data_IF_503285323160
#
_entry.id   IF_503285323160
#
_cell.length_a   1.000
_cell.length_b   1.000
_cell.length_c   1.000
_cell.angle_alpha   90.00
_cell.angle_beta   90.00
_cell.angle_gamma   90.00
#
_symmetry.space_group_name_H-M   'P 1'
#
loop_
_entity.id
_entity.type
_entity.pdbx_description
1 polymer ?
2 polymer ?
#
loop_
_entity_poly.entity_id
_entity_poly.type
_entity_poly.pdbx_seq_one_letter_code
_entity_poly.pdbx_strand_id
2 'polyribonucleotide' 'UUUUUU' ?
#
# COMPACT_ATOMS: atom_id res chain seq x y z
N UNK A 20 36.89 -9.09 7.66
CA UNK A 20 36.25 -7.91 7.09
C UNK A 20 36.04 -6.84 8.14
N UNK A 21 36.75 -5.73 8.00
CA UNK A 21 36.62 -4.60 8.90
C UNK A 21 35.51 -3.66 8.50
N UNK A 22 34.96 -3.82 7.30
CA UNK A 22 33.87 -2.97 6.81
C UNK A 22 32.50 -3.51 7.15
N UNK A 23 32.41 -4.71 7.72
CA UNK A 23 31.13 -5.25 8.12
C UNK A 23 30.50 -4.55 9.30
N UNK A 24 31.25 -3.67 9.96
CA UNK A 24 30.72 -2.95 11.12
C UNK A 24 29.54 -2.08 10.71
N UNK A 25 29.61 -1.48 9.51
CA UNK A 25 28.53 -0.60 9.06
C UNK A 25 27.24 -1.35 8.81
N UNK A 26 27.29 -2.68 8.65
CA UNK A 26 26.10 -3.48 8.39
C UNK A 26 25.65 -4.28 9.60
N UNK A 27 26.20 -4.00 10.78
CA UNK A 27 25.85 -4.75 11.97
C UNK A 27 24.45 -4.36 12.43
N UNK A 28 23.63 -5.36 12.73
CA UNK A 28 22.29 -5.11 13.22
C UNK A 28 21.28 -4.72 12.17
N UNK A 29 21.56 -4.98 10.89
CA UNK A 29 20.64 -4.60 9.82
C UNK A 29 19.79 -5.77 9.33
N UNK A 30 20.43 -6.84 8.87
CA UNK A 30 19.71 -8.04 8.44
C UNK A 30 19.86 -9.09 9.55
N UNK A 31 19.09 -8.90 10.60
CA UNK A 31 19.18 -9.77 11.77
C UNK A 31 18.28 -10.98 11.58
N UNK A 32 18.61 -12.05 12.29
CA UNK A 32 17.86 -13.29 12.17
C UNK A 32 16.45 -13.12 12.74
N UNK A 33 15.56 -13.99 12.28
CA UNK A 33 14.19 -13.97 12.73
C UNK A 33 14.10 -14.39 14.19
N UNK A 34 13.36 -13.62 14.99
CA UNK A 34 13.25 -13.85 16.42
C UNK A 34 11.94 -13.23 16.89
N UNK A 35 11.35 -13.85 17.91
CA UNK A 35 10.08 -13.40 18.48
C UNK A 35 10.38 -12.65 19.76
N UNK A 36 10.00 -11.38 19.82
CA UNK A 36 10.25 -10.53 20.97
C UNK A 36 8.96 -9.98 21.57
N UNK A 37 7.83 -10.62 21.27
CA UNK A 37 6.56 -10.15 21.77
C UNK A 37 5.63 -11.34 22.00
N UNK A 38 4.55 -11.08 22.72
CA UNK A 38 3.50 -12.06 22.93
C UNK A 38 2.18 -11.30 22.92
N UNK A 39 1.38 -11.51 21.88
CA UNK A 39 0.09 -10.86 21.75
C UNK A 39 -0.98 -11.92 21.58
N UNK A 40 -2.04 -11.82 22.36
CA UNK A 40 -3.12 -12.81 22.36
C UNK A 40 -4.43 -12.09 22.11
N UNK A 41 -5.18 -12.56 21.12
CA UNK A 41 -6.41 -11.92 20.67
C UNK A 41 -7.56 -12.89 20.89
N UNK A 42 -8.65 -12.48 21.54
CA UNK A 42 -9.79 -13.38 21.74
C UNK A 42 -10.73 -13.37 20.54
N UNK A 43 -10.96 -14.56 19.98
CA UNK A 43 -11.99 -14.78 18.97
C UNK A 43 -13.17 -15.49 19.62
N UNK A 44 -14.37 -15.17 19.17
CA UNK A 44 -15.59 -15.61 19.84
C UNK A 44 -16.36 -16.58 18.97
N UNK A 45 -16.65 -17.76 19.52
CA UNK A 45 -17.54 -18.71 18.89
C UNK A 45 -18.96 -18.43 19.35
N UNK A 46 -19.80 -17.98 18.44
CA UNK A 46 -21.16 -17.57 18.75
C UNK A 46 -22.09 -18.14 17.69
N UNK A 47 -23.38 -17.83 17.82
CA UNK A 47 -24.36 -18.26 16.85
C UNK A 47 -24.82 -17.14 15.97
N UNK A 48 -24.95 -15.95 16.54
CA UNK A 48 -25.37 -14.76 15.80
C UNK A 48 -24.15 -13.94 15.38
N UNK A 49 -23.32 -14.54 14.52
CA UNK A 49 -22.13 -13.86 14.05
C UNK A 49 -22.49 -12.65 13.18
N UNK A 50 -23.50 -12.80 12.33
CA UNK A 50 -23.89 -11.70 11.45
C UNK A 50 -24.38 -10.51 12.25
N UNK A 51 -25.20 -10.75 13.28
CA UNK A 51 -25.71 -9.65 14.09
C UNK A 51 -24.59 -8.96 14.87
N UNK A 52 -23.66 -9.75 15.40
CA UNK A 52 -22.53 -9.17 16.13
C UNK A 52 -21.67 -8.31 15.19
N UNK A 53 -21.46 -8.81 13.97
CA UNK A 53 -20.69 -8.04 12.99
C UNK A 53 -21.41 -6.74 12.62
N UNK A 54 -22.72 -6.81 12.49
CA UNK A 54 -23.49 -5.59 12.24
C UNK A 54 -23.34 -4.60 13.38
N UNK A 55 -23.37 -5.10 14.63
CA UNK A 55 -23.17 -4.21 15.77
C UNK A 55 -21.79 -3.57 15.72
N UNK A 56 -20.76 -4.35 15.38
CA UNK A 56 -19.41 -3.80 15.29
C UNK A 56 -19.34 -2.72 14.23
N UNK A 57 -19.98 -2.96 13.08
CA UNK A 57 -19.99 -1.96 12.02
C UNK A 57 -20.70 -0.69 12.48
N UNK A 58 -21.79 -0.83 13.22
CA UNK A 58 -22.47 0.35 13.76
C UNK A 58 -21.58 1.09 14.75
N UNK A 59 -20.84 0.34 15.57
CA UNK A 59 -19.90 0.93 16.51
C UNK A 59 -18.88 1.77 15.77
N UNK A 60 -18.34 1.23 14.67
CA UNK A 60 -17.38 1.98 13.86
C UNK A 60 -18.05 3.21 13.25
N UNK A 61 -19.28 3.06 12.77
CA UNK A 61 -20.00 4.17 12.16
C UNK A 61 -20.17 5.33 13.13
N UNK A 62 -20.46 5.01 14.40
CA UNK A 62 -20.61 6.07 15.39
C UNK A 62 -19.31 6.83 15.59
N UNK A 63 -18.18 6.12 15.58
CA UNK A 63 -16.89 6.75 15.70
C UNK A 63 -16.21 6.60 17.05
N UNK A 64 -16.72 5.74 17.93
CA UNK A 64 -16.08 5.54 19.22
C UNK A 64 -14.78 4.77 19.05
N UNK A 65 -13.75 5.19 19.78
CA UNK A 65 -12.46 4.53 19.72
C UNK A 65 -12.52 3.18 20.42
N UNK A 66 -11.83 2.19 19.86
CA UNK A 66 -11.76 0.85 20.42
C UNK A 66 -10.34 0.67 20.95
N UNK A 67 -10.18 0.76 22.27
CA UNK A 67 -8.85 0.75 22.85
C UNK A 67 -8.10 -0.55 22.57
N UNK A 68 -8.61 -1.66 23.11
CA UNK A 68 -7.99 -2.96 22.88
C UNK A 68 -8.81 -3.85 21.96
N UNK A 69 -10.13 -3.70 22.00
CA UNK A 69 -11.03 -4.62 21.31
C UNK A 69 -11.08 -4.31 19.82
N UNK A 70 -10.32 -3.31 19.37
CA UNK A 70 -10.25 -3.04 17.95
C UNK A 70 -9.72 -4.24 17.18
N UNK A 71 -8.62 -4.81 17.66
CA UNK A 71 -8.00 -5.95 16.99
C UNK A 71 -8.96 -7.14 16.96
N UNK A 72 -9.55 -7.47 18.12
CA UNK A 72 -10.45 -8.62 18.19
C UNK A 72 -11.69 -8.42 17.33
N UNK A 73 -12.28 -7.23 17.38
CA UNK A 73 -13.49 -6.96 16.63
C UNK A 73 -13.22 -7.01 15.13
N UNK A 74 -12.11 -6.43 14.67
CA UNK A 74 -11.83 -6.46 13.25
C UNK A 74 -11.44 -7.85 12.78
N UNK A 75 -10.75 -8.64 13.62
CA UNK A 75 -10.44 -10.01 13.24
C UNK A 75 -11.70 -10.85 13.16
N UNK A 76 -12.65 -10.65 14.07
CA UNK A 76 -13.92 -11.36 13.97
C UNK A 76 -14.69 -10.92 12.73
N UNK A 77 -14.62 -9.63 12.41
CA UNK A 77 -15.24 -9.14 11.18
C UNK A 77 -14.62 -9.80 9.95
N UNK A 78 -13.33 -10.08 9.99
CA UNK A 78 -12.66 -10.73 8.87
C UNK A 78 -13.03 -12.21 8.78
N UNK A 79 -13.11 -12.90 9.93
CA UNK A 79 -13.43 -14.32 9.89
C UNK A 79 -14.89 -14.56 9.58
N UNK A 80 -15.75 -13.56 9.80
CA UNK A 80 -17.13 -13.69 9.36
C UNK A 80 -17.24 -13.67 7.84
N UNK A 81 -16.38 -12.89 7.19
CA UNK A 81 -16.42 -12.78 5.75
C UNK A 81 -15.65 -13.90 5.06
N UNK A 82 -14.55 -14.35 5.64
CA UNK A 82 -13.72 -15.35 4.99
C UNK A 82 -14.17 -16.77 5.28
N UNK A 83 -14.64 -17.04 6.50
CA UNK A 83 -14.93 -18.41 6.93
C UNK A 83 -16.35 -18.56 7.45
N UNK A 84 -17.25 -17.67 7.06
CA UNK A 84 -18.67 -17.72 7.41
C UNK A 84 -18.95 -17.57 8.90
N UNK A 85 -17.90 -17.38 9.71
CA UNK A 85 -18.13 -16.95 11.08
C UNK A 85 -17.64 -17.87 12.17
N UNK A 86 -16.95 -18.95 11.83
CA UNK A 86 -16.44 -19.80 12.90
C UNK A 86 -14.93 -19.70 12.97
N UNK A 87 -14.38 -19.34 14.14
CA UNK A 87 -12.93 -19.14 14.25
C UNK A 87 -12.13 -20.43 14.25
N UNK A 88 -12.77 -21.58 14.42
CA UNK A 88 -12.02 -22.84 14.43
C UNK A 88 -11.32 -23.07 13.10
N UNK A 89 -11.96 -22.66 12.00
CA UNK A 89 -11.34 -22.78 10.69
C UNK A 89 -10.28 -21.71 10.48
N UNK A 90 -10.41 -20.56 11.13
CA UNK A 90 -9.44 -19.49 10.92
C UNK A 90 -8.10 -19.80 11.57
N UNK A 91 -8.11 -20.42 12.76
CA UNK A 91 -6.84 -20.77 13.39
C UNK A 91 -6.02 -21.76 12.60
N UNK A 92 -6.64 -22.51 11.69
CA UNK A 92 -5.90 -23.45 10.83
C UNK A 92 -5.43 -22.81 9.53
N UNK A 93 -5.76 -21.54 9.29
CA UNK A 93 -5.48 -20.89 8.03
C UNK A 93 -4.00 -20.53 7.90
N UNK A 94 -3.51 -20.34 6.69
CA UNK A 94 -2.12 -19.85 6.54
C UNK A 94 -1.88 -18.48 7.12
N UNK A 95 -2.91 -17.63 7.18
CA UNK A 95 -2.75 -16.31 7.77
C UNK A 95 -2.40 -16.40 9.25
N UNK A 96 -3.19 -17.16 10.01
CA UNK A 96 -2.90 -17.35 11.42
C UNK A 96 -1.57 -18.06 11.63
N UNK A 97 -1.18 -18.92 10.69
CA UNK A 97 0.12 -19.56 10.79
C UNK A 97 1.24 -18.54 10.60
N UNK A 98 1.06 -17.59 9.69
CA UNK A 98 2.08 -16.54 9.52
C UNK A 98 2.15 -15.64 10.74
N UNK A 99 0.99 -15.26 11.29
CA UNK A 99 0.99 -14.39 12.47
C UNK A 99 1.65 -15.08 13.65
N UNK A 100 1.38 -16.37 13.84
CA UNK A 100 2.24 -17.18 14.69
C UNK A 100 3.65 -17.17 14.12
N UNK A 101 4.64 -17.12 15.00
CA UNK A 101 5.99 -16.88 14.56
C UNK A 101 6.38 -15.43 14.57
N UNK A 102 5.42 -14.52 14.73
CA UNK A 102 5.70 -13.13 15.08
C UNK A 102 5.11 -12.77 16.44
N UNK A 103 4.62 -13.76 17.18
CA UNK A 103 4.12 -13.54 18.52
C UNK A 103 2.67 -13.16 18.63
N UNK A 104 1.87 -13.41 17.61
CA UNK A 104 0.45 -13.06 17.62
C UNK A 104 -0.36 -14.35 17.57
N UNK A 105 -1.20 -14.54 18.58
CA UNK A 105 -2.01 -15.74 18.73
C UNK A 105 -3.47 -15.36 18.91
N UNK A 106 -4.35 -16.30 18.63
CA UNK A 106 -5.79 -16.07 18.73
C UNK A 106 -6.41 -17.06 19.70
N UNK A 107 -7.44 -16.59 20.41
CA UNK A 107 -8.09 -17.33 21.47
C UNK A 107 -9.53 -17.61 21.06
N UNK A 108 -9.98 -18.85 21.18
CA UNK A 108 -11.38 -19.13 20.92
C UNK A 108 -12.15 -19.19 22.24
N UNK A 109 -13.26 -18.46 22.29
CA UNK A 109 -14.03 -18.30 23.51
C UNK A 109 -15.51 -18.41 23.17
N UNK A 110 -16.17 -19.44 23.70
CA UNK A 110 -17.57 -19.67 23.38
C UNK A 110 -18.49 -18.77 24.18
N UNK A 111 -19.55 -18.30 23.54
CA UNK A 111 -20.61 -17.56 24.20
C UNK A 111 -21.94 -18.08 23.69
N UNK A 112 -22.93 -18.15 24.58
CA UNK A 112 -24.23 -18.70 24.19
C UNK A 112 -25.22 -17.60 23.82
N UNK A 113 -25.51 -16.70 24.74
CA UNK A 113 -26.51 -15.65 24.54
C UNK A 113 -25.80 -14.31 24.48
N UNK A 114 -25.68 -13.77 23.27
CA UNK A 114 -25.11 -12.44 23.08
C UNK A 114 -26.23 -11.50 22.64
N UNK A 115 -26.87 -10.85 23.61
CA UNK A 115 -27.97 -9.94 23.35
C UNK A 115 -27.52 -8.51 23.10
N UNK A 116 -26.30 -8.17 23.52
CA UNK A 116 -25.74 -6.84 23.35
C UNK A 116 -24.28 -7.01 23.00
N UNK A 117 -23.66 -5.96 22.46
CA UNK A 117 -22.26 -6.10 22.08
C UNK A 117 -21.35 -6.18 23.31
N UNK A 118 -21.79 -5.66 24.46
CA UNK A 118 -20.89 -5.46 25.59
C UNK A 118 -20.50 -6.74 26.31
N UNK A 119 -21.28 -7.81 26.20
CA UNK A 119 -20.93 -9.00 26.97
C UNK A 119 -19.80 -9.78 26.33
N UNK A 120 -19.37 -9.40 25.12
CA UNK A 120 -18.13 -9.94 24.58
C UNK A 120 -16.92 -9.33 25.26
N UNK A 121 -17.04 -8.11 25.76
CA UNK A 121 -15.96 -7.45 26.46
C UNK A 121 -15.66 -8.17 27.78
N UNK A 122 -14.41 -8.08 28.21
CA UNK A 122 -13.98 -8.68 29.46
C UNK A 122 -14.19 -7.76 30.64
N UNK A 123 -13.40 -8.00 31.68
CA UNK A 123 -13.41 -7.17 32.88
C UNK A 123 -12.00 -6.63 33.09
N UNK A 124 -11.91 -5.38 33.50
CA UNK A 124 -10.64 -4.69 33.63
C UNK A 124 -10.85 -3.20 33.44
N UNK A 125 -9.79 -2.44 33.72
CA UNK A 125 -9.90 -0.98 33.72
C UNK A 125 -10.35 -0.45 32.36
N UNK A 126 -9.67 -0.87 31.29
CA UNK A 126 -9.99 -0.34 29.97
C UNK A 126 -11.34 -0.86 29.48
N UNK A 127 -11.61 -2.14 29.70
CA UNK A 127 -12.91 -2.69 29.34
C UNK A 127 -14.04 -2.03 30.13
N UNK A 128 -13.82 -1.80 31.43
CA UNK A 128 -14.83 -1.14 32.24
C UNK A 128 -15.05 0.29 31.79
N UNK A 129 -14.00 0.96 31.32
CA UNK A 129 -14.16 2.32 30.82
C UNK A 129 -14.93 2.36 29.51
N UNK A 130 -14.62 1.42 28.60
CA UNK A 130 -15.25 1.39 27.28
C UNK A 130 -16.70 0.88 27.33
N UNK A 131 -17.03 0.09 28.36
CA UNK A 131 -18.40 -0.39 28.52
C UNK A 131 -19.36 0.77 28.74
N UNK A 132 -18.91 1.82 29.43
CA UNK A 132 -19.76 2.99 29.62
C UNK A 132 -20.20 3.55 28.28
N UNK A 133 -19.26 3.72 27.36
CA UNK A 133 -19.60 4.31 26.07
C UNK A 133 -20.44 3.36 25.23
N UNK A 134 -20.07 2.07 25.17
CA UNK A 134 -20.86 1.18 24.31
C UNK A 134 -22.26 0.95 24.87
N UNK A 135 -22.46 1.15 26.17
CA UNK A 135 -23.80 1.02 26.72
C UNK A 135 -24.72 2.17 26.32
N UNK A 136 -24.17 3.33 25.96
CA UNK A 136 -24.96 4.51 25.64
C UNK A 136 -25.46 4.55 24.20
N UNK A 137 -24.81 3.84 23.29
CA UNK A 137 -25.24 3.84 21.90
C UNK A 137 -26.59 3.18 21.72
N UNK A 138 -27.33 3.65 20.73
CA UNK A 138 -28.60 3.03 20.33
C UNK A 138 -28.35 2.21 19.07
N UNK A 139 -28.06 0.93 19.26
CA UNK A 139 -27.88 0.04 18.12
C UNK A 139 -29.19 -0.18 17.41
N UNK A 140 -29.11 -0.28 16.11
CA UNK A 140 -30.27 -0.41 15.26
C UNK A 140 -30.60 -1.89 15.15
N UNK A 141 -31.77 -2.34 15.64
CA UNK A 141 -32.00 -3.80 15.69
C UNK A 141 -31.93 -4.48 14.34
N UNK A 142 -32.34 -3.82 13.27
CA UNK A 142 -32.28 -4.38 11.93
C UNK A 142 -31.40 -3.52 11.04
N UNK A 143 -30.32 -4.13 10.55
CA UNK A 143 -29.40 -3.42 9.68
C UNK A 143 -28.94 -4.26 8.51
N UNK A 144 -28.65 -3.60 7.38
CA UNK A 144 -28.25 -4.29 6.16
C UNK A 144 -26.86 -3.81 5.77
N UNK A 145 -25.84 -4.46 6.34
CA UNK A 145 -24.45 -4.19 5.98
C UNK A 145 -23.59 -5.38 6.39
N UNK A 146 -23.01 -6.07 5.41
CA UNK A 146 -22.21 -7.24 5.74
C UNK A 146 -20.80 -6.83 6.16
N UNK A 147 -20.07 -7.80 6.71
CA UNK A 147 -18.65 -7.58 6.99
C UNK A 147 -17.87 -7.36 5.71
N UNK A 148 -18.29 -8.02 4.63
CA UNK A 148 -17.57 -7.87 3.37
C UNK A 148 -17.61 -6.45 2.83
N UNK A 149 -18.75 -5.77 2.97
CA UNK A 149 -18.84 -4.39 2.51
C UNK A 149 -17.88 -3.48 3.27
N UNK A 150 -17.82 -3.63 4.59
CA UNK A 150 -16.88 -2.83 5.36
C UNK A 150 -15.45 -3.17 5.00
N UNK A 151 -15.14 -4.45 4.79
CA UNK A 151 -13.79 -4.83 4.44
C UNK A 151 -13.39 -4.25 3.09
N UNK A 152 -14.30 -4.23 2.12
CA UNK A 152 -14.01 -3.62 0.83
C UNK A 152 -13.79 -2.12 0.96
N UNK A 153 -14.66 -1.45 1.72
CA UNK A 153 -14.50 -0.01 1.91
C UNK A 153 -13.17 0.30 2.58
N UNK A 154 -12.74 -0.55 3.51
CA UNK A 154 -11.45 -0.35 4.17
C UNK A 154 -10.30 -0.63 3.20
N UNK A 155 -10.44 -1.62 2.33
CA UNK A 155 -9.39 -1.92 1.38
C UNK A 155 -9.23 -0.79 0.38
N UNK A 156 -10.29 -0.04 0.12
CA UNK A 156 -10.18 1.13 -0.75
C UNK A 156 -9.13 2.12 -0.27
N UNK A 157 -8.83 2.14 1.03
CA UNK A 157 -7.87 3.08 1.58
C UNK A 157 -6.43 2.62 1.42
N UNK A 158 -6.20 1.35 1.13
CA UNK A 158 -4.84 0.81 1.21
C UNK A 158 -3.87 1.43 0.21
N UNK A 159 -4.20 1.57 -1.07
CA UNK A 159 -3.30 2.34 -1.95
C UNK A 159 -3.27 3.80 -1.51
N UNK A 160 -2.07 4.36 -1.51
CA UNK A 160 -1.84 5.74 -1.07
C UNK A 160 -2.26 5.96 0.39
N UNK A 161 -2.15 4.92 1.22
CA UNK A 161 -2.40 5.10 2.65
C UNK A 161 -1.21 5.76 3.33
N UNK A 162 0.01 5.42 2.90
CA UNK A 162 1.20 6.01 3.50
C UNK A 162 1.45 7.43 3.04
N UNK A 163 0.66 7.92 2.07
CA UNK A 163 0.83 9.28 1.60
C UNK A 163 0.24 10.29 2.58
N UNK A 164 -1.02 10.08 2.95
CA UNK A 164 -1.66 10.94 3.92
C UNK A 164 -3.16 10.98 3.70
N UNK A 165 -3.82 11.79 4.53
CA UNK A 165 -5.28 11.85 4.55
C UNK A 165 -5.83 12.32 3.21
N UNK A 166 -5.24 13.39 2.67
CA UNK A 166 -5.76 13.98 1.43
C UNK A 166 -5.77 12.95 0.30
N UNK A 167 -4.62 12.31 0.06
CA UNK A 167 -4.52 11.34 -1.02
C UNK A 167 -5.41 10.13 -0.76
N UNK A 168 -5.48 9.70 0.50
CA UNK A 168 -6.37 8.59 0.83
C UNK A 168 -7.80 8.88 0.40
N UNK A 169 -8.35 9.99 0.89
CA UNK A 169 -9.75 10.29 0.60
C UNK A 169 -9.97 10.54 -0.88
N UNK A 170 -9.02 11.21 -1.54
CA UNK A 170 -9.12 11.49 -2.97
C UNK A 170 -9.19 10.20 -3.79
N UNK A 171 -8.22 9.31 -3.56
CA UNK A 171 -8.20 8.04 -4.25
C UNK A 171 -9.42 7.20 -3.93
N UNK A 172 -9.91 7.28 -2.70
CA UNK A 172 -11.09 6.50 -2.33
C UNK A 172 -12.31 6.97 -3.11
N UNK A 173 -12.49 8.28 -3.21
CA UNK A 173 -13.62 8.75 -4.00
C UNK A 173 -13.47 8.34 -5.46
N UNK A 174 -12.27 8.53 -6.03
CA UNK A 174 -12.04 8.11 -7.41
C UNK A 174 -12.44 6.66 -7.62
N UNK A 175 -12.00 5.79 -6.71
CA UNK A 175 -12.35 4.38 -6.79
C UNK A 175 -13.84 4.13 -6.59
N UNK A 176 -14.50 4.97 -5.79
CA UNK A 176 -15.95 4.80 -5.59
C UNK A 176 -16.69 4.97 -6.90
N UNK A 177 -16.37 6.03 -7.65
CA UNK A 177 -16.92 6.15 -9.00
C UNK A 177 -16.50 4.98 -9.90
N UNK A 178 -15.23 4.56 -9.81
CA UNK A 178 -14.77 3.48 -10.68
C UNK A 178 -15.58 2.20 -10.44
N UNK A 179 -15.88 1.90 -9.18
CA UNK A 179 -16.62 0.68 -8.84
C UNK A 179 -18.12 0.82 -9.02
N UNK A 180 -18.66 2.03 -8.89
CA UNK A 180 -20.09 2.20 -9.14
C UNK A 180 -20.40 2.12 -10.62
N UNK A 181 -19.58 2.76 -11.46
CA UNK A 181 -19.78 2.68 -12.90
C UNK A 181 -19.65 1.26 -13.41
N UNK A 182 -18.77 0.48 -12.78
CA UNK A 182 -18.57 -0.91 -13.14
C UNK A 182 -19.76 -1.79 -12.74
N UNK A 183 -20.72 -1.24 -12.00
CA UNK A 183 -21.88 -2.00 -11.58
C UNK A 183 -21.56 -3.09 -10.58
N UNK A 184 -20.68 -2.81 -9.63
CA UNK A 184 -20.15 -3.82 -8.73
C UNK A 184 -20.69 -3.73 -7.31
N UNK A 185 -20.87 -2.52 -6.77
CA UNK A 185 -21.30 -2.34 -5.39
C UNK A 185 -21.81 -0.92 -5.22
N UNK A 186 -22.66 -0.72 -4.23
CA UNK A 186 -23.14 0.60 -3.82
C UNK A 186 -22.88 0.77 -2.34
N UNK A 187 -22.31 1.87 -1.97
CA UNK A 187 -22.02 2.02 -0.56
C UNK A 187 -23.03 2.94 0.11
N UNK A 188 -23.25 2.78 1.42
CA UNK A 188 -24.15 3.69 2.13
C UNK A 188 -23.69 5.14 2.03
N UNK A 189 -24.66 6.04 1.94
CA UNK A 189 -24.35 7.45 1.70
C UNK A 189 -23.56 8.06 2.86
N UNK A 190 -23.86 7.66 4.09
CA UNK A 190 -23.11 8.16 5.23
C UNK A 190 -21.66 7.71 5.20
N UNK A 191 -21.34 6.65 4.47
CA UNK A 191 -19.97 6.20 4.38
C UNK A 191 -19.11 7.10 3.49
N UNK A 192 -19.74 7.85 2.59
CA UNK A 192 -19.02 8.68 1.64
C UNK A 192 -18.93 10.13 2.08
N UNK A 193 -19.04 10.39 3.38
CA UNK A 193 -18.80 11.70 3.94
C UNK A 193 -17.36 11.80 4.42
N UNK A 194 -16.90 13.03 4.59
CA UNK A 194 -15.51 13.25 5.00
C UNK A 194 -15.28 12.73 6.41
N UNK A 195 -16.26 12.90 7.28
CA UNK A 195 -16.08 12.46 8.66
C UNK A 195 -15.92 10.96 8.78
N UNK A 196 -16.78 10.20 8.09
CA UNK A 196 -16.70 8.75 8.18
C UNK A 196 -15.41 8.24 7.56
N UNK A 197 -15.02 8.78 6.41
CA UNK A 197 -13.74 8.42 5.83
C UNK A 197 -12.59 8.74 6.78
N UNK A 198 -12.74 9.82 7.55
CA UNK A 198 -11.69 10.20 8.48
C UNK A 198 -11.54 9.15 9.59
N UNK A 199 -12.67 8.71 10.17
CA UNK A 199 -12.57 7.72 11.24
C UNK A 199 -12.05 6.40 10.69
N UNK A 200 -12.47 6.02 9.48
CA UNK A 200 -11.97 4.78 8.90
C UNK A 200 -10.47 4.89 8.64
N UNK A 201 -10.00 6.06 8.22
CA UNK A 201 -8.57 6.26 8.05
C UNK A 201 -7.83 6.05 9.37
N UNK A 202 -8.32 6.66 10.45
CA UNK A 202 -7.73 6.42 11.77
C UNK A 202 -7.62 4.92 12.03
N UNK A 203 -8.76 4.23 11.86
CA UNK A 203 -8.87 2.85 12.29
C UNK A 203 -7.91 1.94 11.53
N UNK A 204 -7.90 2.02 10.20
CA UNK A 204 -7.04 1.11 9.45
C UNK A 204 -5.60 1.61 9.35
N UNK A 205 -5.33 2.88 9.65
CA UNK A 205 -3.94 3.30 9.72
C UNK A 205 -3.28 2.77 10.98
N UNK A 206 -3.98 2.81 12.11
CA UNK A 206 -3.37 2.36 13.36
C UNK A 206 -3.20 0.84 13.38
N UNK A 207 -4.23 0.11 12.96
CA UNK A 207 -4.25 -1.34 13.17
C UNK A 207 -3.41 -2.08 12.14
N UNK A 208 -2.68 -3.08 12.60
CA UNK A 208 -1.85 -3.90 11.72
C UNK A 208 -2.55 -5.16 11.25
N UNK A 209 -3.28 -5.84 12.13
CA UNK A 209 -3.85 -7.14 11.78
C UNK A 209 -4.86 -7.00 10.66
N UNK A 210 -5.64 -5.92 10.67
CA UNK A 210 -6.62 -5.69 9.62
C UNK A 210 -5.95 -5.53 8.26
N UNK A 211 -4.90 -4.72 8.20
CA UNK A 211 -4.19 -4.51 6.94
C UNK A 211 -3.57 -5.80 6.45
N UNK A 212 -2.94 -6.57 7.34
CA UNK A 212 -2.32 -7.81 6.91
C UNK A 212 -3.35 -8.81 6.42
N UNK A 213 -4.49 -8.90 7.11
CA UNK A 213 -5.53 -9.83 6.67
C UNK A 213 -6.07 -9.43 5.30
N UNK A 214 -6.28 -8.13 5.09
CA UNK A 214 -6.71 -7.67 3.78
C UNK A 214 -5.69 -8.01 2.70
N UNK A 215 -4.41 -7.80 2.99
CA UNK A 215 -3.36 -8.10 2.02
C UNK A 215 -3.35 -9.59 1.69
N UNK A 216 -3.37 -10.43 2.73
CA UNK A 216 -3.31 -11.88 2.53
C UNK A 216 -4.50 -12.37 1.71
N UNK A 217 -5.71 -11.96 2.09
CA UNK A 217 -6.88 -12.38 1.36
C UNK A 217 -6.86 -11.89 -0.08
N UNK A 218 -6.45 -10.64 -0.30
CA UNK A 218 -6.44 -10.09 -1.63
C UNK A 218 -5.44 -10.78 -2.56
N UNK A 219 -4.23 -11.04 -2.06
CA UNK A 219 -3.18 -11.55 -2.92
C UNK A 219 -3.04 -13.05 -2.87
N UNK A 220 -3.90 -13.76 -2.13
CA UNK A 220 -3.80 -15.22 -2.08
C UNK A 220 -5.03 -15.96 -2.58
N UNK A 221 -6.16 -15.30 -2.77
CA UNK A 221 -7.35 -15.96 -3.31
C UNK A 221 -7.19 -16.12 -4.80
N UNK A 222 -6.99 -17.35 -5.26
CA UNK A 222 -6.69 -17.59 -6.67
C UNK A 222 -7.94 -17.51 -7.55
N UNK A 223 -9.10 -17.91 -7.03
CA UNK A 223 -10.33 -17.87 -7.80
C UNK A 223 -11.50 -17.85 -6.84
N UNK A 224 -12.70 -17.75 -7.38
CA UNK A 224 -13.90 -17.73 -6.56
C UNK A 224 -14.22 -16.39 -5.94
N UNK A 225 -13.78 -15.29 -6.54
CA UNK A 225 -13.98 -13.99 -5.94
C UNK A 225 -15.45 -13.59 -5.97
N UNK A 226 -15.95 -13.08 -4.85
CA UNK A 226 -17.24 -12.42 -4.78
C UNK A 226 -17.06 -10.99 -5.30
N UNK A 227 -18.08 -10.15 -5.13
CA UNK A 227 -17.91 -8.73 -5.46
C UNK A 227 -16.90 -8.08 -4.52
N UNK A 228 -17.08 -8.29 -3.23
CA UNK A 228 -16.17 -7.71 -2.24
C UNK A 228 -14.77 -8.28 -2.38
N UNK A 229 -14.67 -9.57 -2.67
CA UNK A 229 -13.35 -10.16 -2.89
C UNK A 229 -12.68 -9.56 -4.11
N UNK A 230 -13.45 -9.30 -5.16
CA UNK A 230 -12.88 -8.66 -6.35
C UNK A 230 -12.37 -7.27 -6.03
N UNK A 231 -13.14 -6.49 -5.26
CA UNK A 231 -12.70 -5.15 -4.89
C UNK A 231 -11.43 -5.21 -4.05
N UNK A 232 -11.38 -6.13 -3.10
CA UNK A 232 -10.22 -6.25 -2.23
C UNK A 232 -8.99 -6.67 -3.02
N UNK A 233 -9.16 -7.62 -3.95
CA UNK A 233 -8.04 -8.04 -4.78
C UNK A 233 -7.53 -6.91 -5.65
N UNK A 234 -8.44 -6.12 -6.23
CA UNK A 234 -8.02 -4.99 -7.03
C UNK A 234 -7.24 -3.98 -6.19
N UNK A 235 -7.75 -3.67 -4.99
CA UNK A 235 -7.08 -2.69 -4.15
C UNK A 235 -5.72 -3.19 -3.67
N UNK A 236 -5.59 -4.48 -3.43
CA UNK A 236 -4.29 -5.02 -3.05
C UNK A 236 -3.33 -4.95 -4.23
N UNK A 237 -3.82 -5.21 -5.44
CA UNK A 237 -2.97 -5.11 -6.61
C UNK A 237 -2.48 -3.67 -6.81
N UNK A 238 -3.36 -2.69 -6.59
CA UNK A 238 -2.96 -1.30 -6.74
C UNK A 238 -2.05 -0.81 -5.62
N UNK A 239 -1.86 -1.60 -4.57
CA UNK A 239 -1.08 -1.20 -3.42
C UNK A 239 0.37 -1.62 -3.50
N UNK A 240 0.74 -2.44 -4.50
CA UNK A 240 2.09 -2.95 -4.60
C UNK A 240 3.11 -1.83 -4.66
N UNK A 241 4.13 -1.92 -3.83
CA UNK A 241 5.24 -0.95 -3.78
C UNK A 241 4.75 0.46 -3.53
N UNK A 242 3.65 0.60 -2.80
CA UNK A 242 3.21 1.91 -2.34
C UNK A 242 4.14 2.39 -1.23
N UNK A 243 4.67 3.59 -1.39
CA UNK A 243 5.68 4.07 -0.48
C UNK A 243 7.08 3.56 -0.76
N UNK A 244 7.25 2.78 -1.81
CA UNK A 244 8.56 2.24 -2.20
C UNK A 244 8.89 2.64 -3.63
N UNK A 245 8.62 3.90 -3.98
CA UNK A 245 8.91 4.37 -5.33
C UNK A 245 10.40 4.33 -5.63
N UNK A 246 11.23 4.52 -4.61
CA UNK A 246 12.67 4.48 -4.80
C UNK A 246 13.12 3.12 -5.32
N UNK A 247 12.53 2.05 -4.79
CA UNK A 247 12.89 0.70 -5.23
C UNK A 247 12.55 0.53 -6.70
N UNK A 248 11.33 0.91 -7.10
CA UNK A 248 10.92 0.76 -8.49
C UNK A 248 11.81 1.56 -9.42
N UNK A 249 12.06 2.83 -9.10
CA UNK A 249 12.86 3.67 -9.97
C UNK A 249 14.28 3.14 -10.10
N UNK A 250 14.92 2.85 -8.98
CA UNK A 250 16.31 2.40 -9.02
C UNK A 250 16.41 1.08 -9.77
N UNK A 251 15.56 0.11 -9.45
CA UNK A 251 15.68 -1.20 -10.07
C UNK A 251 15.35 -1.15 -11.55
N UNK A 252 14.43 -0.28 -11.96
CA UNK A 252 14.00 -0.27 -13.35
C UNK A 252 14.95 0.54 -14.23
N UNK A 253 15.62 1.55 -13.67
CA UNK A 253 16.43 2.42 -14.50
C UNK A 253 17.89 2.47 -14.12
N UNK A 254 18.23 2.62 -12.84
CA UNK A 254 19.63 2.80 -12.47
C UNK A 254 20.38 1.47 -12.58
N UNK A 255 19.96 0.47 -11.82
CA UNK A 255 20.55 -0.87 -11.90
C UNK A 255 19.82 -1.70 -12.96
N UNK A 256 19.73 -1.11 -14.16
CA UNK A 256 19.05 -1.78 -15.26
C UNK A 256 19.76 -3.07 -15.62
N UNK A 257 18.97 -4.12 -15.82
CA UNK A 257 19.49 -5.45 -16.12
C UNK A 257 19.32 -5.73 -17.61
N UNK A 258 20.29 -6.44 -18.17
CA UNK A 258 20.34 -6.72 -19.59
C UNK A 258 20.51 -8.22 -19.81
N UNK A 259 20.55 -8.60 -21.09
CA UNK A 259 20.70 -10.00 -21.44
C UNK A 259 22.03 -10.57 -20.95
N UNK A 260 23.05 -9.72 -20.81
CA UNK A 260 24.39 -10.17 -20.42
C UNK A 260 24.71 -9.91 -18.96
N UNK A 261 24.08 -8.93 -18.33
CA UNK A 261 24.36 -8.63 -16.95
C UNK A 261 23.62 -7.40 -16.49
N UNK A 262 24.02 -6.90 -15.32
CA UNK A 262 23.40 -5.71 -14.74
C UNK A 262 24.21 -4.49 -15.17
N UNK A 263 23.71 -3.77 -16.17
CA UNK A 263 24.36 -2.56 -16.64
C UNK A 263 24.10 -1.43 -15.67
N UNK A 264 25.14 -0.66 -15.36
CA UNK A 264 24.97 0.54 -14.56
C UNK A 264 24.71 1.74 -15.47
N UNK A 265 23.79 2.59 -15.06
CA UNK A 265 23.42 3.74 -15.86
C UNK A 265 24.57 4.75 -15.90
N UNK A 266 24.74 5.45 -17.02
CA UNK A 266 25.83 6.43 -17.12
C UNK A 266 25.75 7.54 -16.08
N UNK A 267 24.55 7.98 -15.71
CA UNK A 267 24.41 9.06 -14.76
C UNK A 267 24.71 8.65 -13.31
N UNK A 268 24.89 7.35 -13.05
CA UNK A 268 25.11 6.85 -11.71
C UNK A 268 26.54 6.39 -11.49
N UNK A 269 27.47 6.82 -12.32
CA UNK A 269 28.87 6.42 -12.19
C UNK A 269 29.71 7.44 -11.42
N UNK A 270 29.10 8.48 -10.86
CA UNK A 270 29.79 9.35 -9.94
C UNK A 270 30.22 8.55 -8.70
N UNK A 271 31.35 8.94 -8.12
CA UNK A 271 31.95 8.15 -7.05
C UNK A 271 31.06 8.06 -5.82
N UNK A 272 30.44 9.17 -5.43
CA UNK A 272 29.64 9.15 -4.21
C UNK A 272 28.33 8.41 -4.41
N UNK A 273 27.81 8.37 -5.63
CA UNK A 273 26.62 7.58 -5.90
C UNK A 273 26.92 6.09 -5.74
N UNK A 274 28.17 5.69 -6.02
CA UNK A 274 28.51 4.27 -6.00
C UNK A 274 28.38 3.67 -4.60
N UNK A 275 28.81 4.41 -3.58
CA UNK A 275 28.68 3.92 -2.21
C UNK A 275 27.23 3.80 -1.78
N UNK A 276 26.41 4.80 -2.13
CA UNK A 276 24.99 4.70 -1.86
C UNK A 276 24.38 3.52 -2.60
N UNK A 277 24.85 3.23 -3.80
CA UNK A 277 24.32 2.11 -4.56
C UNK A 277 24.67 0.79 -3.89
N UNK A 278 25.88 0.68 -3.35
CA UNK A 278 26.26 -0.53 -2.63
C UNK A 278 25.38 -0.73 -1.39
N UNK A 279 25.19 0.35 -0.62
CA UNK A 279 24.33 0.25 0.56
C UNK A 279 22.89 -0.06 0.17
N UNK A 280 22.43 0.49 -0.95
CA UNK A 280 21.09 0.21 -1.43
C UNK A 280 20.93 -1.25 -1.85
N UNK A 281 21.97 -1.82 -2.46
CA UNK A 281 21.93 -3.25 -2.77
C UNK A 281 21.78 -4.06 -1.50
N UNK A 282 22.52 -3.70 -0.45
CA UNK A 282 22.36 -4.41 0.82
C UNK A 282 20.96 -4.25 1.38
N UNK A 283 20.40 -3.04 1.31
CA UNK A 283 19.06 -2.81 1.85
C UNK A 283 18.00 -3.59 1.08
N UNK A 284 18.14 -3.68 -0.24
CA UNK A 284 17.24 -4.51 -1.03
C UNK A 284 17.40 -5.97 -0.66
N UNK A 285 18.63 -6.40 -0.39
CA UNK A 285 18.87 -7.77 0.07
C UNK A 285 18.12 -8.05 1.36
N UNK A 286 18.10 -7.08 2.27
CA UNK A 286 17.34 -7.25 3.51
C UNK A 286 15.84 -7.27 3.23
N UNK A 287 15.37 -6.39 2.35
CA UNK A 287 13.94 -6.29 2.08
C UNK A 287 13.41 -7.55 1.39
N UNK A 288 14.26 -8.24 0.62
CA UNK A 288 13.81 -9.45 -0.07
C UNK A 288 13.49 -10.59 0.88
N UNK A 289 13.84 -10.48 2.16
CA UNK A 289 13.61 -11.57 3.09
C UNK A 289 12.13 -11.88 3.24
N UNK A 290 11.29 -10.85 3.32
CA UNK A 290 9.84 -11.02 3.35
C UNK A 290 9.39 -11.32 1.93
N UNK A 291 9.27 -12.61 1.59
CA UNK A 291 9.03 -12.98 0.20
C UNK A 291 7.83 -12.29 -0.42
N UNK A 292 6.63 -12.69 0.00
CA UNK A 292 5.41 -12.26 -0.67
C UNK A 292 4.95 -10.88 -0.24
N UNK A 293 5.42 -10.40 0.91
CA UNK A 293 4.96 -9.15 1.47
C UNK A 293 5.98 -8.03 1.31
N UNK A 294 7.07 -8.27 0.58
CA UNK A 294 8.01 -7.19 0.29
C UNK A 294 7.36 -6.02 -0.43
N UNK A 295 6.48 -6.20 -1.42
CA UNK A 295 5.83 -5.03 -2.03
C UNK A 295 5.04 -4.20 -1.05
N UNK A 296 4.66 -4.75 0.10
CA UNK A 296 3.82 -4.06 1.06
C UNK A 296 4.58 -3.71 2.33
N UNK A 297 5.90 -3.57 2.23
CA UNK A 297 6.73 -3.37 3.41
C UNK A 297 6.41 -2.03 4.09
N UNK A 298 6.27 -0.96 3.32
CA UNK A 298 6.00 0.34 3.94
C UNK A 298 4.59 0.38 4.51
N UNK A 299 3.63 -0.26 3.84
CA UNK A 299 2.28 -0.32 4.37
C UNK A 299 2.22 -1.09 5.68
N UNK A 300 2.90 -2.23 5.73
CA UNK A 300 2.89 -3.09 6.90
C UNK A 300 4.00 -2.77 7.90
N UNK A 301 4.85 -1.79 7.59
CA UNK A 301 5.95 -1.39 8.48
C UNK A 301 6.84 -2.56 8.83
N UNK A 302 7.23 -3.33 7.81
CA UNK A 302 8.09 -4.47 8.04
C UNK A 302 9.46 -4.01 8.53
N UNK A 303 10.34 -4.98 8.82
CA UNK A 303 11.53 -4.70 9.61
C UNK A 303 12.45 -3.71 8.91
N UNK A 304 12.99 -4.08 7.75
CA UNK A 304 14.01 -3.28 7.13
C UNK A 304 13.51 -2.25 6.13
N UNK A 305 12.43 -1.54 6.46
CA UNK A 305 11.89 -0.57 5.53
C UNK A 305 12.34 0.85 5.86
N UNK A 306 12.75 1.13 7.09
CA UNK A 306 13.35 2.41 7.42
C UNK A 306 14.75 2.55 6.86
N UNK A 307 15.35 1.46 6.40
CA UNK A 307 16.65 1.49 5.74
C UNK A 307 16.54 1.93 4.28
N UNK A 308 15.33 2.07 3.75
CA UNK A 308 15.08 2.48 2.38
C UNK A 308 14.33 3.81 2.43
N UNK A 309 15.07 4.91 2.47
CA UNK A 309 14.45 6.23 2.57
C UNK A 309 15.21 7.22 1.70
N UNK A 310 14.48 8.18 1.14
CA UNK A 310 15.14 9.38 0.66
C UNK A 310 15.68 10.15 1.85
N UNK A 311 16.97 10.45 1.83
CA UNK A 311 17.61 11.06 2.97
C UNK A 311 18.81 10.27 3.38
N UNK A 312 18.71 8.94 3.29
CA UNK A 312 19.88 8.10 3.40
C UNK A 312 20.63 8.03 2.08
N UNK A 313 19.91 8.19 0.96
CA UNK A 313 20.49 8.12 -0.38
C UNK A 313 20.00 9.34 -1.15
N UNK A 314 20.47 10.53 -0.83
CA UNK A 314 19.87 11.75 -1.40
C UNK A 314 20.03 11.85 -2.91
N UNK A 315 21.28 11.82 -3.37
CA UNK A 315 21.49 12.04 -4.79
C UNK A 315 21.14 10.81 -5.63
N UNK A 316 21.31 9.61 -5.08
CA UNK A 316 20.85 8.43 -5.81
C UNK A 316 19.35 8.48 -6.03
N UNK A 317 18.59 8.85 -5.00
CA UNK A 317 17.15 8.99 -5.14
C UNK A 317 16.79 10.05 -6.17
N UNK A 318 17.43 11.22 -6.09
CA UNK A 318 17.12 12.29 -7.03
C UNK A 318 17.43 11.89 -8.46
N UNK A 319 18.61 11.29 -8.69
CA UNK A 319 19.00 10.89 -10.04
C UNK A 319 18.07 9.83 -10.58
N UNK A 320 17.73 8.83 -9.75
CA UNK A 320 16.86 7.76 -10.21
C UNK A 320 15.48 8.29 -10.56
N UNK A 321 14.93 9.18 -9.73
CA UNK A 321 13.62 9.75 -10.06
C UNK A 321 13.67 10.60 -11.32
N UNK A 322 14.76 11.35 -11.52
CA UNK A 322 14.87 12.13 -12.75
C UNK A 322 14.96 11.25 -13.98
N UNK A 323 15.77 10.20 -13.93
CA UNK A 323 15.88 9.29 -15.06
C UNK A 323 14.55 8.63 -15.34
N UNK A 324 13.83 8.22 -14.30
CA UNK A 324 12.52 7.62 -14.51
C UNK A 324 11.53 8.62 -15.09
N UNK A 325 11.55 9.86 -14.61
CA UNK A 325 10.64 10.89 -15.12
C UNK A 325 10.90 11.17 -16.58
N UNK A 326 12.15 11.06 -17.02
CA UNK A 326 12.46 11.30 -18.42
C UNK A 326 11.69 10.36 -19.34
N UNK A 327 11.44 9.13 -18.90
CA UNK A 327 10.83 8.13 -19.78
C UNK A 327 9.34 8.37 -19.93
N UNK A 328 8.59 8.34 -18.83
CA UNK A 328 7.15 8.42 -18.87
C UNK A 328 6.65 9.85 -18.89
N UNK A 329 5.38 10.01 -18.52
CA UNK A 329 4.75 11.31 -18.44
C UNK A 329 3.96 11.52 -17.16
N UNK A 330 3.69 10.47 -16.38
CA UNK A 330 2.96 10.61 -15.14
C UNK A 330 3.89 10.80 -13.94
N UNK A 331 5.12 10.31 -14.03
CA UNK A 331 6.08 10.48 -12.95
C UNK A 331 6.49 11.93 -12.76
N UNK A 332 6.16 12.81 -13.69
CA UNK A 332 6.39 14.23 -13.52
C UNK A 332 5.54 14.84 -12.42
N UNK A 333 4.51 14.14 -11.96
CA UNK A 333 3.67 14.61 -10.88
C UNK A 333 4.11 14.22 -9.50
N UNK A 334 5.24 13.55 -9.36
CA UNK A 334 5.75 13.15 -8.06
C UNK A 334 6.46 14.34 -7.43
N UNK A 335 6.09 14.66 -6.19
CA UNK A 335 6.75 15.72 -5.45
C UNK A 335 7.97 15.18 -4.72
N UNK A 336 8.94 16.05 -4.49
CA UNK A 336 10.14 15.74 -3.72
C UNK A 336 10.37 16.87 -2.73
N UNK A 337 11.34 16.66 -1.85
CA UNK A 337 11.67 17.65 -0.85
C UNK A 337 12.33 18.86 -1.49
N UNK A 338 12.59 19.88 -0.68
CA UNK A 338 13.21 21.11 -1.15
C UNK A 338 14.60 20.85 -1.75
N UNK A 339 15.30 19.81 -1.28
CA UNK A 339 16.71 19.62 -1.58
C UNK A 339 16.98 18.54 -2.62
N UNK A 340 15.96 18.09 -3.35
CA UNK A 340 16.18 17.15 -4.45
C UNK A 340 15.67 17.63 -5.80
N UNK A 341 15.03 18.80 -5.86
CA UNK A 341 14.36 19.19 -7.10
C UNK A 341 15.36 19.44 -8.23
N UNK A 342 16.42 20.19 -7.95
CA UNK A 342 17.31 20.64 -9.01
C UNK A 342 18.12 19.49 -9.59
N UNK A 343 18.62 18.59 -8.74
CA UNK A 343 19.34 17.42 -9.23
C UNK A 343 18.40 16.52 -10.03
N UNK A 344 17.15 16.41 -9.60
CA UNK A 344 16.17 15.64 -10.34
C UNK A 344 15.98 16.22 -11.74
N UNK A 345 15.83 17.55 -11.83
CA UNK A 345 15.63 18.17 -13.14
C UNK A 345 16.86 18.00 -14.03
N UNK A 346 18.04 18.17 -13.46
CA UNK A 346 19.27 17.99 -14.25
C UNK A 346 19.37 16.58 -14.80
N UNK A 347 19.11 15.58 -13.95
CA UNK A 347 19.13 14.19 -14.41
C UNK A 347 18.07 13.95 -15.47
N UNK A 348 16.90 14.57 -15.32
CA UNK A 348 15.83 14.37 -16.30
C UNK A 348 16.23 14.90 -17.67
N UNK A 349 16.75 16.13 -17.72
CA UNK A 349 17.14 16.71 -19.01
C UNK A 349 18.29 15.94 -19.63
N UNK A 350 19.29 15.56 -18.82
CA UNK A 350 20.39 14.77 -19.35
C UNK A 350 19.90 13.46 -19.93
N UNK A 351 18.97 12.79 -19.24
CA UNK A 351 18.42 11.55 -19.75
C UNK A 351 17.61 11.77 -21.02
N UNK A 352 16.92 12.90 -21.14
CA UNK A 352 16.22 13.19 -22.40
C UNK A 352 17.20 13.23 -23.56
N UNK A 353 18.28 14.00 -23.42
CA UNK A 353 19.23 14.11 -24.51
C UNK A 353 19.90 12.78 -24.81
N UNK A 354 20.28 12.03 -23.77
CA UNK A 354 20.89 10.73 -23.98
C UNK A 354 19.94 9.78 -24.67
N UNK A 355 18.67 9.79 -24.28
CA UNK A 355 17.68 8.92 -24.89
C UNK A 355 17.53 9.23 -26.37
N UNK A 356 17.48 10.51 -26.72
CA UNK A 356 17.38 10.84 -28.14
C UNK A 356 18.59 10.34 -28.91
N UNK A 357 19.79 10.53 -28.36
CA UNK A 357 20.99 10.04 -29.04
C UNK A 357 20.94 8.51 -29.23
N UNK A 358 20.60 7.78 -28.16
CA UNK A 358 20.55 6.33 -28.24
C UNK A 358 19.49 5.88 -29.24
N UNK A 359 18.41 6.66 -29.36
CA UNK A 359 17.36 6.26 -30.29
C UNK A 359 17.79 6.48 -31.74
N UNK A 360 18.54 7.55 -32.03
CA UNK A 360 19.07 7.65 -33.39
C UNK A 360 20.03 6.50 -33.70
N UNK A 361 20.94 6.20 -32.77
CA UNK A 361 21.88 5.12 -33.03
C UNK A 361 21.17 3.77 -33.20
N UNK A 362 20.17 3.49 -32.37
CA UNK A 362 19.49 2.20 -32.46
C UNK A 362 18.65 2.11 -33.71
N UNK A 363 18.02 3.22 -34.12
CA UNK A 363 17.32 3.23 -35.40
C UNK A 363 18.26 2.95 -36.56
N UNK A 364 19.48 3.50 -36.51
CA UNK A 364 20.42 3.25 -37.60
C UNK A 364 20.92 1.82 -37.60
N UNK A 365 21.14 1.23 -36.42
CA UNK A 365 21.72 -0.11 -36.36
C UNK A 365 20.74 -1.16 -36.88
N UNK A 366 19.44 -0.93 -36.72
CA UNK A 366 18.43 -1.89 -37.16
C UNK A 366 18.50 -2.10 -38.67
N UNK A 367 18.12 -3.29 -39.10
CA UNK A 367 18.09 -3.59 -40.53
C UNK A 367 16.76 -3.21 -41.15
N UNK A 368 16.71 -2.04 -41.76
CA UNK A 368 15.48 -1.48 -42.30
C UNK A 368 15.78 -0.71 -43.58
N UNK A 369 14.72 -0.45 -44.34
CA UNK A 369 14.85 0.21 -45.63
C UNK A 369 14.90 1.73 -45.49
N UNK A 370 14.81 2.39 -46.64
CA UNK A 370 14.74 3.85 -46.68
C UNK A 370 13.36 4.30 -46.19
N UNK A 371 12.32 3.83 -46.88
CA UNK A 371 10.96 4.11 -46.45
C UNK A 371 10.73 3.61 -45.03
N UNK A 372 11.35 2.49 -44.67
CA UNK A 372 11.20 1.97 -43.31
C UNK A 372 11.84 2.91 -42.29
N UNK A 373 13.06 3.43 -42.60
CA UNK A 373 13.54 4.59 -41.86
C UNK A 373 12.41 5.55 -41.63
N UNK A 374 11.92 6.14 -42.71
CA UNK A 374 11.18 7.38 -42.60
C UNK A 374 9.87 7.17 -41.86
N UNK A 375 9.26 6.00 -42.04
CA UNK A 375 8.06 5.69 -41.27
C UNK A 375 8.39 5.62 -39.78
N UNK A 376 9.43 4.86 -39.41
CA UNK A 376 9.76 4.79 -37.98
C UNK A 376 10.24 6.13 -37.43
N UNK A 377 10.94 6.93 -38.24
CA UNK A 377 11.47 8.20 -37.75
C UNK A 377 10.37 9.22 -37.52
N UNK A 378 9.42 9.30 -38.45
CA UNK A 378 8.25 10.14 -38.24
C UNK A 378 7.47 9.66 -37.02
N UNK A 379 7.34 8.34 -36.85
CA UNK A 379 6.65 7.81 -35.69
C UNK A 379 7.35 8.21 -34.40
N UNK A 380 8.68 8.11 -34.37
CA UNK A 380 9.43 8.48 -33.17
C UNK A 380 9.29 9.96 -32.87
N UNK A 381 9.33 10.81 -33.89
CA UNK A 381 9.13 12.24 -33.69
C UNK A 381 7.76 12.51 -33.10
N UNK A 382 6.72 11.88 -33.64
CA UNK A 382 5.37 12.07 -33.12
C UNK A 382 5.26 11.55 -31.70
N UNK A 383 5.93 10.44 -31.41
CA UNK A 383 5.92 9.88 -30.06
C UNK A 383 6.53 10.86 -29.07
N UNK A 384 7.68 11.42 -29.41
CA UNK A 384 8.34 12.38 -28.52
C UNK A 384 7.46 13.61 -28.32
N UNK A 385 6.83 14.09 -29.38
CA UNK A 385 5.98 15.28 -29.30
C UNK A 385 4.83 15.02 -28.33
N UNK A 386 4.15 13.87 -28.50
CA UNK A 386 3.06 13.50 -27.61
C UNK A 386 3.56 13.44 -26.18
N UNK A 387 4.74 12.84 -25.99
CA UNK A 387 5.27 12.69 -24.65
C UNK A 387 5.51 14.05 -24.01
N UNK A 388 6.12 14.97 -24.75
CA UNK A 388 6.39 16.32 -24.22
C UNK A 388 5.10 17.02 -23.86
N UNK A 389 4.10 16.94 -24.73
CA UNK A 389 2.84 17.61 -24.47
C UNK A 389 2.18 17.06 -23.21
N UNK A 390 2.13 15.74 -23.08
CA UNK A 390 1.51 15.15 -21.90
C UNK A 390 2.28 15.51 -20.62
N UNK A 391 3.61 15.50 -20.68
CA UNK A 391 4.39 15.87 -19.52
C UNK A 391 4.13 17.32 -19.11
N UNK A 392 4.02 18.22 -20.08
CA UNK A 392 3.70 19.60 -19.76
C UNK A 392 2.33 19.72 -19.11
N UNK A 393 1.35 18.97 -19.63
CA UNK A 393 0.02 18.99 -19.02
C UNK A 393 0.06 18.50 -17.58
N UNK A 394 0.80 17.41 -17.32
CA UNK A 394 0.89 16.87 -15.97
C UNK A 394 1.58 17.86 -15.04
N UNK A 395 2.65 18.51 -15.51
CA UNK A 395 3.34 19.48 -14.69
C UNK A 395 2.43 20.64 -14.32
N UNK A 396 1.66 21.14 -15.30
CA UNK A 396 0.70 22.19 -15.01
C UNK A 396 -0.34 21.72 -14.00
N UNK A 397 -0.79 20.47 -14.13
CA UNK A 397 -1.78 19.93 -13.19
C UNK A 397 -1.21 19.88 -11.78
N UNK A 398 0.04 19.44 -11.65
CA UNK A 398 0.66 19.36 -10.31
C UNK A 398 0.81 20.75 -9.71
N UNK A 399 1.27 21.72 -10.53
CA UNK A 399 1.39 23.08 -10.02
C UNK A 399 0.06 23.63 -9.58
N UNK A 400 -0.99 23.40 -10.37
CA UNK A 400 -2.32 23.89 -10.02
C UNK A 400 -2.83 23.24 -8.73
N UNK A 401 -2.64 21.93 -8.59
CA UNK A 401 -3.06 21.25 -7.38
C UNK A 401 -2.35 21.81 -6.15
N UNK A 402 -1.02 21.94 -6.23
CA UNK A 402 -0.27 22.43 -5.09
C UNK A 402 -0.64 23.86 -4.74
N UNK A 403 -0.75 24.73 -5.74
CA UNK A 403 -1.02 26.13 -5.46
C UNK A 403 -2.47 26.39 -5.11
N UNK A 404 -3.38 25.45 -5.41
CA UNK A 404 -4.75 25.57 -4.96
C UNK A 404 -4.96 24.94 -3.60
N UNK A 405 -4.09 24.01 -3.20
CA UNK A 405 -4.11 23.49 -1.84
C UNK A 405 -3.82 24.58 -0.82
N UNK A 406 -2.85 25.44 -1.11
CA UNK A 406 -2.32 26.39 -0.14
C UNK A 406 -3.05 27.72 -0.17
N UNK A 407 -4.32 27.72 -0.57
CA UNK A 407 -5.13 28.94 -0.53
C UNK A 407 -6.26 28.78 0.48
#
# INVERSE_FOLDING_TARGET
MNRYLGHGTRTSRENTNLSELHGILSLGLNVDHTIVRKKSIPLFEIGNSDQVCNWIIQIIEAGVDLQEVADSFLTMLCVNHAYQGDPNLFLESPAAHYLKGHGIHFEIQHRDNVDHITDLLGVGSRDKSLRKTLSALEFEPGGTTTAGMFLSFASLFLPKLVVGERACLEKVQRQIQIHAEQGLIQYPTQWQSVGHMMVVFRLIRVNFVLKFLLVHQGMHMMAGHDANDAIIANSISQTRFSGLLIVKTVLEHILQKTEAGVQLHPLARTSKVKGELLAFKSALEALASHREYAPFARLLNLSGVNNLEHGLYPQLSAIALGVATAHGSTLAGVNVSEQYQQLREAATEAEKQLQQHSEMRELETLGLDEQERKILATFHSRKNEINIQQTSSILAIRKERLRKLTEALTEEKNKNALDDEDESEEDDWSPENRGIRSNKGSTKEPSSYTASRTEEDRNNYNSKDDHLSGKEQMSTQQESGADDLDLFDLDDDGDTNSQDPNNRQKQSDTQQTQESSDRSDYSRRPAYDWPPGDRPHTTQATDEHTDLLNKDHRRNQVKPGRRGNDPRTLPLISFDDNEGEILDDKSDLPAPDTHSDPDTEESEEEHPDEELLPPAPKYSTKTSEQEPGDWKQPTSPLSTIPEEEGGHEANNDNSESDLIDQMYQHIFKTEGAYAAINYYYKTTGRPVTFTSNNNHDYTFPQDTEGLFPPWEGKENQKVAEILTNSLHETGQEWADMSAKERYLFLINN
#
